data_IF_635139080444
#
_entry.id   IF_635139080444
#
_cell.length_a   1.000
_cell.length_b   1.000
_cell.length_c   1.000
_cell.angle_alpha   90.00
_cell.angle_beta   90.00
_cell.angle_gamma   90.00
#
_symmetry.space_group_name_H-M   'P 1'
#
loop_
_entity.id
_entity.type
_entity.pdbx_description
1 polymer ?
#
# COMPACT_ATOMS: atom_id res chain seq x y z
N UNK A 1 27.51 -29.49 -5.74
CA UNK A 1 26.25 -30.12 -4.68
C UNK A 1 26.62 -31.52 -3.58
N UNK A 2 27.51 -30.81 -2.52
CA UNK A 2 28.14 -31.77 -2.24
C UNK A 2 28.51 -32.21 -0.23
N UNK A 3 27.52 -31.13 -0.18
CA UNK A 3 27.06 -31.37 1.55
C UNK A 3 26.15 -31.30 2.18
N UNK A 4 25.47 -32.20 1.89
CA UNK A 4 24.36 -32.58 3.24
C UNK A 4 24.30 -33.07 4.14
N UNK A 5 25.77 -33.12 4.73
CA UNK A 5 25.73 -33.31 6.02
C UNK A 5 25.59 -32.00 7.10
N UNK A 6 25.86 -31.21 6.45
CA UNK A 6 25.55 -29.52 7.37
C UNK A 6 24.34 -29.52 7.30
N UNK A 7 23.24 -29.58 6.84
CA UNK A 7 21.61 -29.42 6.49
C UNK A 7 21.19 -30.54 7.07
N UNK A 8 21.78 -31.86 7.26
CA UNK A 8 21.32 -33.22 8.43
C UNK A 8 21.55 -32.37 9.78
N UNK A 9 22.59 -31.87 9.60
CA UNK A 9 23.21 -31.44 11.51
C UNK A 9 22.32 -30.22 11.98
N UNK A 10 21.92 -29.34 10.81
CA UNK A 10 21.01 -28.33 11.29
C UNK A 10 19.21 -28.92 11.60
N UNK A 11 19.03 -30.00 10.80
CA UNK A 11 18.22 -30.85 11.22
C UNK A 11 17.71 -31.64 12.23
N UNK A 12 19.22 -32.17 12.56
CA UNK A 12 18.87 -33.33 14.11
C UNK A 12 19.32 -32.01 15.27
N UNK A 13 19.62 -31.05 15.14
CA UNK A 13 20.22 -29.57 15.84
C UNK A 13 18.36 -29.09 16.60
N UNK A 14 17.71 -29.13 15.03
CA UNK A 14 16.21 -28.62 15.30
C UNK A 14 15.35 -29.62 16.18
N UNK A 15 14.90 -30.75 16.14
CA UNK A 15 14.62 -31.53 16.36
C UNK A 15 14.31 -32.10 17.75
N UNK A 16 16.43 -32.01 18.29
CA UNK A 16 16.40 -31.92 19.44
C UNK A 16 15.97 -31.01 20.97
N UNK A 17 15.81 -29.90 19.66
CA UNK A 17 15.16 -29.02 20.99
C UNK A 17 13.63 -28.85 21.40
N UNK A 18 12.87 -29.95 20.64
CA UNK A 18 11.30 -30.19 21.01
C UNK A 18 11.27 -31.30 22.12
N UNK A 19 12.65 -31.98 21.96
CA UNK A 19 12.47 -33.20 22.90
C UNK A 19 13.32 -33.38 24.49
N UNK A 20 14.09 -32.48 24.97
CA UNK A 20 14.58 -32.24 26.24
C UNK A 20 14.07 -31.63 27.53
N UNK A 21 13.93 -31.07 28.26
CA UNK A 21 13.86 -29.89 29.40
C UNK A 21 15.30 -30.38 29.93
N UNK A 22 16.43 -29.76 29.10
CA UNK A 22 17.70 -29.98 29.66
C UNK A 22 18.41 -28.48 30.58
N UNK A 23 19.23 -28.53 31.17
CA UNK A 23 19.66 -27.37 32.11
C UNK A 23 20.49 -26.26 31.02
N UNK A 24 20.10 -24.63 31.55
CA UNK A 24 20.62 -23.66 30.87
C UNK A 24 21.47 -23.82 30.29
N UNK A 25 22.90 -24.15 30.89
CA UNK A 25 23.62 -24.75 30.12
C UNK A 25 24.09 -25.31 28.77
N UNK A 26 23.74 -26.50 29.03
CA UNK A 26 23.35 -27.32 27.79
C UNK A 26 22.67 -26.37 26.16
N UNK A 27 21.73 -25.76 26.81
CA UNK A 27 21.04 -25.16 25.93
C UNK A 27 21.67 -23.95 25.26
N UNK A 28 22.63 -23.38 25.75
CA UNK A 28 23.50 -21.68 25.36
C UNK A 28 24.45 -22.58 24.51
N UNK A 29 25.00 -23.62 24.66
CA UNK A 29 26.01 -24.33 24.05
C UNK A 29 25.59 -25.08 22.52
N UNK A 30 24.34 -25.60 22.74
CA UNK A 30 23.54 -26.12 21.48
C UNK A 30 23.06 -24.88 20.83
N UNK A 31 22.42 -23.72 21.52
CA UNK A 31 22.60 -22.73 20.53
C UNK A 31 23.15 -21.78 19.28
N UNK A 32 24.67 -22.14 20.43
CA UNK A 32 25.99 -21.44 19.63
C UNK A 32 26.05 -22.27 18.61
N UNK A 33 26.30 -23.70 18.62
CA UNK A 33 26.47 -24.58 17.72
C UNK A 33 25.08 -24.24 16.57
N UNK A 34 24.05 -23.86 16.50
CA UNK A 34 23.34 -23.84 15.55
C UNK A 34 23.63 -22.54 14.93
N UNK A 35 24.06 -21.43 15.54
CA UNK A 35 23.80 -20.20 15.25
C UNK A 35 25.94 -20.55 13.51
N UNK A 36 26.31 -21.22 14.37
CA UNK A 36 27.53 -21.39 13.57
C UNK A 36 26.98 -22.30 12.43
N UNK A 37 26.24 -23.41 12.39
CA UNK A 37 25.60 -24.30 11.50
C UNK A 37 25.44 -23.26 10.28
N UNK A 38 24.28 -22.36 10.75
CA UNK A 38 23.06 -21.81 10.44
C UNK A 38 24.38 -20.78 9.41
N UNK A 39 25.28 -19.96 10.22
CA UNK A 39 26.43 -19.12 9.82
C UNK A 39 26.55 -19.78 8.59
N UNK A 40 27.38 -20.88 8.58
CA UNK A 40 27.99 -22.04 7.63
C UNK A 40 26.80 -22.20 6.48
N UNK A 41 25.70 -22.73 6.68
CA UNK A 41 24.65 -23.19 5.74
C UNK A 41 24.34 -21.82 5.05
N UNK A 42 23.80 -20.05 5.47
CA UNK A 42 24.26 -19.04 5.02
C UNK A 42 24.93 -18.68 4.35
N UNK A 43 26.78 -19.02 4.68
CA UNK A 43 27.41 -18.87 4.01
C UNK A 43 27.81 -19.68 2.42
N UNK A 44 27.20 -20.48 2.48
CA UNK A 44 27.04 -21.99 0.98
C UNK A 44 26.14 -22.07 -0.04
N UNK A 45 24.93 -21.53 1.15
CA UNK A 45 23.66 -21.08 0.14
C UNK A 45 23.46 -19.85 -0.18
N UNK A 46 24.62 -18.98 0.00
CA UNK A 46 24.49 -17.58 -0.30
C UNK A 46 25.90 -16.89 -0.56
N UNK A 47 27.06 -18.07 -1.27
CA UNK A 47 28.30 -17.80 -1.78
C UNK A 47 27.33 -17.55 -3.32
N UNK A 48 27.29 -16.04 -3.21
CA UNK A 48 27.21 -15.03 -4.02
C UNK A 48 28.45 -15.10 -4.89
N UNK A 49 28.50 -15.50 -5.94
CA UNK A 49 29.70 -15.46 -7.06
C UNK A 49 30.11 -13.73 -6.74
N UNK A 50 31.43 -13.70 -7.38
CA UNK A 50 32.33 -11.77 -7.34
C UNK A 50 31.08 -11.36 -8.71
N UNK A 51 30.32 -12.01 -9.41
CA UNK A 51 30.19 -11.30 -10.55
C UNK A 51 28.59 -10.89 -10.41
N UNK A 52 27.50 -11.64 -9.06
CA UNK A 52 26.46 -11.28 -8.49
C UNK A 52 26.81 -10.11 -7.80
N UNK A 53 27.44 -10.46 -7.39
CA UNK A 53 28.17 -9.22 -5.79
C UNK A 53 28.08 -7.51 -6.99
N UNK A 54 29.37 -7.71 -7.80
CA UNK A 54 29.37 -6.74 -8.62
C UNK A 54 28.19 -6.40 -9.69
N UNK A 55 27.13 -7.38 -10.07
CA UNK A 55 25.81 -7.22 -10.54
C UNK A 55 24.72 -5.96 -9.63
N UNK A 56 24.87 -6.41 -8.18
CA UNK A 56 23.83 -6.04 -7.36
C UNK A 56 24.44 -4.26 -7.08
N UNK A 57 25.72 -4.38 -6.65
CA UNK A 57 26.50 -2.82 -6.57
C UNK A 57 26.27 -2.54 -7.43
N UNK A 58 26.78 -2.55 -8.73
CA UNK A 58 26.26 -1.96 -9.99
C UNK A 58 24.52 -1.30 -10.11
N UNK A 59 23.32 -2.09 -9.51
CA UNK A 59 22.07 -2.08 -10.12
C UNK A 59 21.71 -1.12 -8.68
N UNK A 60 22.13 -1.39 -7.21
CA UNK A 60 22.22 -0.30 -6.50
C UNK A 60 22.90 0.91 -6.99
N UNK A 61 24.30 1.40 -7.64
CA UNK A 61 24.74 2.63 -8.22
C UNK A 61 24.25 3.36 -8.97
N UNK A 62 23.34 2.35 -10.24
CA UNK A 62 22.59 3.33 -11.16
C UNK A 62 21.03 3.33 -10.84
N UNK A 63 20.33 2.70 -9.46
CA UNK A 63 19.82 3.19 -8.90
C UNK A 63 19.71 4.47 -8.07
N UNK A 64 20.52 4.50 -7.36
CA UNK A 64 21.56 5.64 -6.61
C UNK A 64 21.36 6.98 -7.49
N UNK A 65 21.82 6.63 -8.64
CA UNK A 65 21.30 8.16 -9.87
C UNK A 65 20.27 8.60 -10.09
N UNK A 66 19.83 8.01 -10.16
CA UNK A 66 17.67 7.73 -10.65
C UNK A 66 17.41 8.59 -9.43
N UNK A 67 17.70 7.90 -8.09
CA UNK A 67 16.50 8.43 -7.27
C UNK A 67 16.92 9.43 -6.84
N UNK A 68 17.98 9.91 -6.88
CA UNK A 68 18.82 11.34 -6.18
C UNK A 68 17.92 12.89 -6.82
N UNK A 69 17.70 13.35 -5.92
CA UNK A 69 16.86 14.87 -6.03
C UNK A 69 17.47 15.62 -7.14
N UNK A 70 18.72 16.33 -6.75
CA UNK A 70 19.30 17.30 -7.24
C UNK A 70 20.84 17.15 -8.26
N UNK A 71 20.76 16.47 -9.26
CA UNK A 71 22.14 16.61 -9.42
C UNK A 71 22.29 17.42 -10.33
N UNK A 72 23.61 17.84 -10.26
CA UNK A 72 24.05 19.22 -10.83
C UNK A 72 24.72 18.99 -11.94
N UNK A 73 24.22 18.56 -13.06
CA UNK A 73 24.60 18.45 -14.63
C UNK A 73 25.49 19.59 -14.96
N UNK A 74 27.00 18.88 -15.45
CA UNK A 74 27.87 20.25 -16.07
C UNK A 74 27.29 20.41 -17.48
N UNK A 75 27.80 21.81 -17.64
CA UNK A 75 27.80 22.11 -19.41
C UNK A 75 28.70 21.18 -20.15
N UNK A 76 28.23 20.58 -20.88
CA UNK A 76 29.26 19.87 -21.60
C UNK A 76 29.38 20.93 -23.32
N UNK A 77 30.84 20.45 -23.87
CA UNK A 77 31.04 20.81 -24.67
C UNK A 77 30.28 19.91 -25.90
N UNK A 78 30.02 20.15 -27.34
CA UNK A 78 29.44 19.81 -28.31
C UNK A 78 30.43 17.95 -28.89
N UNK A 79 31.76 18.14 -28.27
CA UNK A 79 32.59 17.13 -28.89
C UNK A 79 33.07 16.22 -28.02
N UNK A 80 32.76 16.61 -26.54
CA UNK A 80 32.30 15.76 -25.17
C UNK A 80 31.88 14.21 -25.24
N UNK A 81 32.48 13.01 -25.16
CA UNK A 81 31.71 11.78 -25.40
C UNK A 81 31.84 11.35 -23.61
N UNK A 82 32.23 12.24 -22.93
CA UNK A 82 31.94 12.02 -21.27
C UNK A 82 31.09 12.83 -20.64
N UNK A 83 29.95 12.77 -19.78
CA UNK A 83 29.15 13.44 -19.57
C UNK A 83 29.33 13.79 -17.87
N UNK A 84 29.83 14.97 -16.90
CA UNK A 84 29.56 14.84 -15.78
C UNK A 84 28.54 15.40 -15.02
N UNK A 85 28.16 14.61 -14.07
CA UNK A 85 27.46 14.66 -12.91
C UNK A 85 27.93 15.04 -11.56
N UNK A 86 27.22 15.94 -10.88
CA UNK A 86 27.89 16.27 -9.54
C UNK A 86 26.47 16.18 -7.97
N UNK A 87 26.72 15.59 -7.31
CA UNK A 87 25.87 15.43 -6.05
C UNK A 87 25.90 17.31 -5.23
N UNK A 88 27.39 18.11 -5.76
CA UNK A 88 27.32 19.36 -5.67
C UNK A 88 27.53 20.63 -5.97
N UNK A 89 27.66 21.91 -5.88
CA UNK A 89 27.70 22.84 -7.07
C UNK A 89 29.21 22.74 -7.59
N UNK A 90 29.10 22.33 -9.09
CA UNK A 90 30.79 22.39 -9.25
C UNK A 90 31.19 23.51 -9.17
N UNK A 91 32.76 24.34 -8.81
CA UNK A 91 33.29 25.92 -8.48
C UNK A 91 33.62 26.37 -10.04
N UNK A 92 34.13 25.50 -11.07
CA UNK A 92 34.96 25.66 -11.84
C UNK A 92 33.36 25.24 -13.40
N UNK A 93 32.58 25.48 -13.15
CA UNK A 93 31.65 25.08 -14.41
C UNK A 93 30.38 25.26 -14.36
N UNK A 94 29.53 26.06 -15.08
CA UNK A 94 28.17 26.12 -14.98
C UNK A 94 27.35 24.92 -15.40
N UNK A 95 26.69 24.70 -14.37
CA UNK A 95 25.89 23.89 -13.97
C UNK A 95 24.28 23.51 -13.98
N UNK A 96 23.03 23.16 -14.24
CA UNK A 96 21.82 22.83 -14.33
C UNK A 96 21.57 21.87 -13.58
N UNK A 97 20.71 22.21 -12.33
CA UNK A 97 20.05 21.45 -11.87
C UNK A 97 18.82 20.51 -12.11
N UNK A 98 18.96 19.08 -12.11
CA UNK A 98 18.40 18.08 -12.74
C UNK A 98 17.95 17.06 -11.54
N UNK A 99 16.96 16.29 -11.52
CA UNK A 99 16.35 15.37 -10.77
C UNK A 99 16.71 14.27 -11.28
N UNK A 100 17.22 12.84 -10.66
CA UNK A 100 17.60 11.52 -11.39
C UNK A 100 16.69 11.15 -12.71
N UNK A 101 15.55 11.01 -12.83
CA UNK A 101 14.70 10.81 -14.05
C UNK A 101 14.95 12.02 -14.99
N UNK A 102 14.90 13.41 -15.04
CA UNK A 102 15.10 14.27 -16.19
C UNK A 102 16.64 14.45 -16.61
N UNK A 103 17.84 14.23 -15.32
CA UNK A 103 18.92 13.95 -16.12
C UNK A 103 19.47 12.69 -16.72
N UNK A 104 18.83 11.75 -16.76
CA UNK A 104 18.83 10.34 -17.32
C UNK A 104 18.09 10.56 -19.06
N UNK A 105 16.93 11.59 -19.21
CA UNK A 105 16.54 12.03 -20.33
C UNK A 105 17.32 12.67 -20.63
N UNK A 106 17.88 13.61 -20.26
CA UNK A 106 19.12 14.70 -20.62
C UNK A 106 20.33 14.10 -21.47
N UNK A 107 20.59 13.31 -21.08
CA UNK A 107 21.57 12.54 -21.66
C UNK A 107 21.98 12.56 -23.29
N UNK A 108 22.83 13.53 -23.42
CA UNK A 108 22.76 13.50 -25.27
C UNK A 108 23.13 12.53 -25.96
N UNK A 109 22.68 12.25 -27.20
CA UNK A 109 22.99 11.26 -28.07
C UNK A 109 24.81 11.40 -28.35
N UNK A 110 25.10 10.42 -28.22
CA UNK A 110 26.79 10.07 -27.97
C UNK A 110 27.82 10.13 -27.38
N UNK A 111 27.10 10.62 -25.90
CA UNK A 111 27.94 10.01 -24.55
C UNK A 111 28.14 8.68 -24.48
N UNK A 112 29.34 8.82 -24.47
CA UNK A 112 29.65 6.69 -24.33
C UNK A 112 29.83 6.65 -22.69
N UNK A 113 29.94 8.07 -21.54
CA UNK A 113 30.03 7.70 -20.45
C UNK A 113 29.80 8.50 -19.34
N UNK A 114 29.31 8.25 -18.44
CA UNK A 114 28.56 9.14 -17.39
C UNK A 114 29.83 9.19 -16.30
N UNK A 115 30.20 10.42 -15.74
CA UNK A 115 31.32 10.32 -14.72
C UNK A 115 30.61 11.12 -13.33
N UNK A 116 29.88 10.26 -12.76
CA UNK A 116 29.72 10.63 -11.32
C UNK A 116 30.72 10.74 -10.21
N UNK A 117 30.02 11.90 -9.59
CA UNK A 117 31.20 13.23 -8.64
C UNK A 117 29.84 13.00 -7.28
N UNK A 118 30.59 12.23 -6.44
CA UNK A 118 29.18 12.29 -5.02
C UNK A 118 30.59 13.00 -3.60
N UNK A 119 30.14 13.79 -3.31
CA UNK A 119 30.52 14.21 -2.34
C UNK A 119 31.37 13.80 -0.88
N UNK A 120 30.30 12.74 -0.48
CA UNK A 120 30.19 12.02 0.13
C UNK A 120 31.65 10.78 0.26
N UNK A 121 32.20 10.80 -1.10
CA UNK A 121 32.75 9.93 -1.19
C UNK A 121 34.36 11.09 -1.72
N UNK A 122 35.26 10.83 -1.16
CA UNK A 122 36.65 11.12 -1.23
C UNK A 122 36.81 11.49 -2.50
N UNK A 123 36.95 13.11 -3.29
CA UNK A 123 36.36 13.84 -4.28
C UNK A 123 37.64 13.11 -5.61
N UNK A 124 38.28 12.19 -5.15
CA UNK A 124 39.43 11.24 -5.50
C UNK A 124 38.45 10.14 -6.77
N UNK A 125 37.17 9.57 -6.45
CA UNK A 125 36.66 8.43 -6.30
C UNK A 125 35.30 9.01 -7.41
N UNK A 126 35.84 8.80 -8.15
CA UNK A 126 34.42 9.18 -9.47
C UNK A 126 34.31 7.65 -10.03
N UNK A 127 33.05 7.27 -9.97
CA UNK A 127 32.16 6.69 -10.35
C UNK A 127 32.26 6.33 -12.26
N UNK A 128 32.38 5.42 -13.01
CA UNK A 128 32.23 5.78 -14.08
C UNK A 128 31.14 4.46 -14.60
N UNK A 129 30.05 5.38 -15.22
CA UNK A 129 28.74 4.37 -16.30
C UNK A 129 29.29 4.41 -17.82
N UNK A 130 29.36 3.06 -18.00
CA UNK A 130 28.99 2.95 -19.41
C UNK A 130 28.11 3.44 -20.06
N UNK A 131 28.00 3.21 -21.64
CA UNK A 131 26.87 3.67 -22.35
C UNK A 131 26.04 2.48 -22.24
N UNK A 132 26.83 1.29 -21.91
CA UNK A 132 25.67 -0.14 -21.81
C UNK A 132 24.97 -0.17 -21.03
N UNK A 133 24.91 0.37 -20.34
CA UNK A 133 24.02 0.69 -18.93
C UNK A 133 23.05 1.64 -18.95
N UNK A 134 22.90 2.40 -20.16
CA UNK A 134 22.53 3.54 -20.20
C UNK A 134 20.57 3.20 -20.56
N UNK A 135 20.63 2.17 -21.36
CA UNK A 135 18.94 1.58 -21.23
C UNK A 135 18.75 1.40 -19.85
N UNK A 136 18.93 0.68 -19.54
CA UNK A 136 18.89 -0.16 -17.69
C UNK A 136 18.56 1.13 -16.82
N UNK A 137 19.24 2.11 -17.21
CA UNK A 137 19.24 3.64 -16.49
C UNK A 137 18.02 4.55 -16.92
N UNK A 138 17.81 4.36 -17.98
CA UNK A 138 16.19 4.50 -18.76
C UNK A 138 14.76 4.07 -17.84
N UNK A 139 15.13 2.49 -17.96
CA UNK A 139 14.32 1.96 -17.72
C UNK A 139 14.02 1.67 -16.22
N UNK A 140 15.00 2.18 -15.23
CA UNK A 140 14.91 2.78 -13.82
C UNK A 140 14.27 3.77 -13.67
N UNK A 141 14.76 5.20 -14.74
CA UNK A 141 13.82 6.44 -14.59
C UNK A 141 12.46 6.73 -15.08
N UNK A 142 11.86 5.49 -15.46
CA UNK A 142 11.18 5.64 -16.04
C UNK A 142 10.09 4.68 -14.92
N UNK A 143 10.55 3.69 -14.11
CA UNK A 143 10.30 3.30 -12.73
C UNK A 143 10.04 3.65 -11.73
N UNK A 144 11.19 4.72 -10.87
CA UNK A 144 11.05 5.71 -11.05
C UNK A 144 9.84 6.52 -10.40
N UNK A 145 9.91 7.13 -11.83
CA UNK A 145 8.63 8.23 -12.13
C UNK A 145 7.35 7.29 -11.73
N UNK A 146 7.10 6.28 -12.13
CA UNK A 146 6.07 5.32 -12.47
C UNK A 146 5.47 4.96 -10.26
N UNK A 147 6.69 4.56 -9.70
CA UNK A 147 6.46 4.60 -8.17
C UNK A 147 6.41 5.93 -7.70
N UNK A 148 6.91 7.74 -8.00
CA UNK A 148 6.43 8.37 -7.36
C UNK A 148 4.92 8.64 -7.41
N UNK A 149 4.38 8.37 -8.82
CA UNK A 149 2.61 8.75 -9.19
C UNK A 149 2.33 7.86 -8.18
N UNK A 150 2.80 6.90 -7.93
CA UNK A 150 1.64 5.66 -7.24
C UNK A 150 2.09 6.12 -5.29
N UNK A 151 3.10 6.69 -5.22
CA UNK A 151 3.77 7.45 -3.99
C UNK A 151 2.56 8.58 -3.42
N UNK A 152 2.93 9.72 -4.27
CA UNK A 152 2.12 10.64 -4.43
C UNK A 152 1.15 10.82 -5.35
N UNK A 153 -0.19 11.04 -4.77
CA UNK A 153 -1.35 11.12 -6.28
C UNK A 153 -1.34 12.30 -6.19
N UNK A 154 -1.17 12.81 -7.47
CA UNK A 154 -1.88 14.05 -8.12
C UNK A 154 -3.09 14.22 -9.41
N UNK A 155 -2.97 15.15 -9.71
CA UNK A 155 -4.32 15.23 -10.65
C UNK A 155 -3.64 14.86 -12.09
N UNK A 156 -4.49 14.78 -13.23
CA UNK A 156 -4.22 14.15 -14.06
C UNK A 156 -3.09 13.33 -14.50
N UNK A 157 -2.59 12.40 -13.79
CA UNK A 157 -1.77 11.34 -13.78
C UNK A 157 -1.99 9.48 -14.07
N UNK A 158 -3.60 9.40 -14.09
CA UNK A 158 -3.57 8.45 -14.39
C UNK A 158 -3.55 7.58 -15.50
N UNK A 159 -3.55 8.51 -16.74
CA UNK A 159 -2.86 8.17 -18.02
C UNK A 159 -1.47 7.26 -18.04
N UNK A 160 -0.21 8.20 -17.59
CA UNK A 160 0.86 7.68 -16.57
C UNK A 160 1.05 6.40 -15.89
N UNK A 161 -0.37 6.18 -15.17
CA UNK A 161 -0.48 5.27 -14.42
C UNK A 161 -0.99 3.34 -15.21
N UNK A 162 -1.80 4.14 -16.14
CA UNK A 162 -2.41 2.98 -16.70
C UNK A 162 -1.18 2.48 -18.06
N UNK A 163 -0.40 3.52 -18.43
CA UNK A 163 0.31 3.12 -19.80
C UNK A 163 1.68 2.69 -18.76
N UNK A 164 1.84 2.47 -17.85
CA UNK A 164 3.11 2.51 -17.07
C UNK A 164 3.58 0.81 -17.00
N UNK A 165 4.65 0.24 -17.28
CA UNK A 165 4.86 -1.29 -16.98
C UNK A 165 5.04 -1.85 -15.80
N UNK A 166 4.29 -2.60 -15.47
CA UNK A 166 4.94 -3.88 -14.18
C UNK A 166 5.13 -4.68 -13.98
N UNK A 167 5.30 -5.75 -13.56
CA UNK A 167 6.11 -6.88 -13.38
C UNK A 167 5.45 -7.78 -12.54
N UNK A 168 4.28 -8.53 -12.85
CA UNK A 168 3.46 -9.03 -12.22
C UNK A 168 3.65 -10.65 -11.87
N UNK A 169 3.29 -11.23 -10.28
CA UNK A 169 3.21 -12.84 -10.16
C UNK A 169 2.57 -12.96 -10.43
N UNK A 170 1.95 -13.61 -11.97
CA UNK A 170 0.68 -14.21 -12.77
C UNK A 170 1.38 -15.63 -13.32
N UNK A 171 0.26 -16.67 -13.41
CA UNK A 171 0.53 -17.70 -14.34
C UNK A 171 -0.06 -17.82 -15.68
N UNK A 172 0.67 -18.16 -16.62
CA UNK A 172 -0.12 -18.04 -17.70
C UNK A 172 -0.43 -19.79 -17.79
N UNK A 173 -1.76 -19.85 -18.39
CA UNK A 173 -2.58 -21.21 -18.16
C UNK A 173 -3.27 -21.37 -19.70
N UNK A 174 -2.55 -21.72 -20.35
CA UNK A 174 -2.79 -21.65 -22.08
C UNK A 174 -3.29 -19.92 -22.01
N UNK A 175 -4.38 -20.07 -22.54
CA UNK A 175 -4.85 -18.13 -23.19
C UNK A 175 -4.96 -17.56 -21.52
N UNK A 176 -5.34 -18.35 -20.58
CA UNK A 176 -5.63 -17.22 -19.85
C UNK A 176 -4.59 -16.61 -18.48
N UNK A 177 -4.48 -15.89 -18.25
CA UNK A 177 -3.52 -14.94 -17.33
C UNK A 177 -4.17 -15.29 -16.53
N UNK A 178 -3.96 -15.44 -15.17
CA UNK A 178 -4.27 -15.45 -14.10
C UNK A 178 -3.35 -14.85 -12.74
N UNK A 179 -3.61 -14.03 -11.78
CA UNK A 179 -2.94 -13.50 -10.98
C UNK A 179 -2.69 -14.33 -10.26
N UNK A 180 -1.22 -14.78 -9.86
CA UNK A 180 -1.00 -15.69 -8.67
C UNK A 180 -0.72 -14.65 -7.38
N UNK A 181 -1.89 -15.02 -6.30
CA UNK A 181 -2.15 -14.24 -5.45
C UNK A 181 -1.31 -15.47 -4.24
N UNK A 182 -0.45 -14.37 -3.36
CA UNK A 182 0.57 -15.05 -1.92
C UNK A 182 -0.45 -14.39 -0.75
N UNK A 183 -0.31 -15.52 0.33
CA UNK A 183 -0.55 -15.94 1.16
C UNK A 183 0.30 -16.06 1.96
N UNK A 184 0.81 -14.89 2.81
CA UNK A 184 1.67 -15.17 4.29
C UNK A 184 0.52 -15.89 5.35
N UNK A 185 -0.60 -15.57 5.16
CA UNK A 185 -1.50 -16.56 6.07
C UNK A 185 -2.66 -16.96 4.71
N UNK A 186 -3.05 -17.96 5.15
CA UNK A 186 -4.21 -18.82 3.99
C UNK A 186 -5.29 -17.50 3.67
N UNK A 187 -5.74 -16.75 4.12
CA UNK A 187 -6.66 -15.89 4.09
C UNK A 187 -6.38 -14.33 3.19
N UNK A 188 -5.29 -14.53 2.89
CA UNK A 188 -4.55 -12.76 2.33
C UNK A 188 -4.48 -13.07 0.67
N UNK A 189 -5.53 -12.88 -0.32
CA UNK A 189 -5.45 -12.50 -2.00
C UNK A 189 -4.76 -11.90 -2.16
N UNK A 190 -3.60 -11.36 -2.05
CA UNK A 190 -2.91 -10.23 -2.97
C UNK A 190 -2.08 -10.51 -4.31
N UNK A 191 -2.83 -9.95 -5.17
CA UNK A 191 -1.48 -9.76 -6.00
C UNK A 191 -0.75 -8.99 -6.42
N UNK A 192 0.73 -9.67 -6.38
CA UNK A 192 2.20 -8.95 -6.01
C UNK A 192 3.04 -8.12 -7.73
N UNK A 193 3.05 -7.13 -7.59
CA UNK A 193 3.17 -6.09 -8.02
C UNK A 193 4.65 -5.01 -8.26
N UNK A 194 5.26 -5.05 -9.12
CA UNK A 194 6.53 -4.55 -9.39
C UNK A 194 6.56 -3.49 -10.53
N UNK A 195 7.43 -2.55 -9.78
CA UNK A 195 7.66 -1.22 -10.83
C UNK A 195 8.72 -1.89 -11.98
N UNK A 196 10.08 -2.87 -11.11
CA UNK A 196 11.19 -2.58 -11.95
C UNK A 196 11.95 -3.82 -11.41
N UNK A 197 12.28 -4.72 -12.03
CA UNK A 197 13.26 -6.01 -12.13
C UNK A 197 14.32 -5.93 -10.66
N UNK A 198 14.75 -4.64 -10.38
CA UNK A 198 15.56 -4.72 -8.91
C UNK A 198 14.79 -4.80 -7.69
N UNK A 199 13.46 -4.86 -8.22
CA UNK A 199 12.92 -5.38 -6.98
C UNK A 199 11.82 -6.16 -6.92
N UNK A 200 12.11 -7.47 -8.08
CA UNK A 200 11.88 -8.97 -7.85
C UNK A 200 12.15 -9.91 -6.75
N UNK A 201 11.88 -10.56 -6.16
CA UNK A 201 12.56 -11.53 -5.38
C UNK A 201 12.91 -12.85 -6.30
N UNK A 202 12.49 -13.66 -6.15
CA UNK A 202 12.49 -15.05 -7.06
C UNK A 202 11.92 -15.73 -7.55
N UNK A 203 10.54 -14.94 -8.30
CA UNK A 203 9.72 -15.69 -8.84
C UNK A 203 9.20 -14.93 -10.19
N UNK A 204 9.20 -15.97 -11.01
CA UNK A 204 8.21 -15.63 -12.56
C UNK A 204 7.48 -14.45 -12.14
N UNK A 205 7.95 -13.29 -12.78
CA UNK A 205 6.96 -12.00 -12.88
C UNK A 205 6.94 -12.38 -14.53
N UNK A 206 5.30 -11.18 -15.19
CA UNK A 206 5.21 -11.47 -16.46
C UNK A 206 4.91 -9.88 -16.67
N UNK A 207 5.96 -9.16 -17.61
CA UNK A 207 5.67 -7.87 -17.68
C UNK A 207 4.02 -7.49 -18.59
N UNK A 208 3.50 -6.13 -18.08
CA UNK A 208 2.04 -5.97 -18.51
C UNK A 208 1.77 -4.49 -17.94
N UNK A 209 0.81 -3.91 -18.93
CA UNK A 209 0.61 -2.06 -18.96
C UNK A 209 -0.64 -2.30 -17.52
N UNK A 210 -0.24 -1.20 -16.81
CA UNK A 210 -1.29 -0.96 -16.14
C UNK A 210 -2.77 -1.13 -16.34
N UNK A 211 -3.37 -0.67 -16.90
CA UNK A 211 -4.70 -0.91 -17.91
C UNK A 211 -5.28 -2.53 -17.88
N UNK A 212 -3.84 -3.63 -18.30
CA UNK A 212 -4.21 -5.12 -18.57
C UNK A 212 -4.06 -5.26 -17.07
N UNK A 213 -3.09 -4.50 -16.03
CA UNK A 213 -3.15 -5.32 -14.79
C UNK A 213 -4.46 -5.08 -13.67
N UNK A 214 -4.86 -3.92 -13.65
CA UNK A 214 -6.45 -3.15 -13.21
C UNK A 214 -7.59 -3.57 -13.88
N UNK A 215 -7.87 -4.24 -15.12
CA UNK A 215 -8.25 -5.20 -15.77
C UNK A 215 -8.52 -6.46 -15.56
N UNK A 216 -7.48 -7.09 -14.48
CA UNK A 216 -7.21 -8.54 -13.93
C UNK A 216 -7.98 -8.32 -12.57
N UNK A 217 -7.53 -7.44 -11.78
CA UNK A 217 -7.93 -6.86 -10.65
C UNK A 217 -9.11 -6.27 -10.39
N UNK A 218 -9.73 -6.00 -11.15
CA UNK A 218 -11.09 -5.52 -11.26
C UNK A 218 -12.24 -6.44 -11.23
N UNK A 219 -11.63 -7.28 -12.37
CA UNK A 219 -12.53 -8.37 -12.61
C UNK A 219 -12.42 -9.85 -12.03
N UNK A 220 -11.27 -9.79 -11.16
CA UNK A 220 -11.08 -11.07 -10.69
C UNK A 220 -11.67 -11.27 -9.30
N UNK A 221 -12.14 -12.40 -8.90
CA UNK A 221 -12.90 -12.20 -7.64
C UNK A 221 -12.05 -13.04 -6.84
N UNK A 222 -11.11 -13.40 -6.74
CA UNK A 222 -10.24 -13.82 -6.05
C UNK A 222 -9.13 -12.90 -5.63
N UNK A 223 -9.12 -11.72 -6.22
CA UNK A 223 -7.54 -10.50 -5.85
C UNK A 223 -8.50 -10.05 -4.86
N UNK A 224 -8.09 -9.64 -3.49
CA UNK A 224 -8.23 -8.92 -3.03
C UNK A 224 -7.57 -7.62 -2.88
N UNK A 225 -6.64 -7.81 -3.62
CA UNK A 225 -6.30 -5.99 -4.31
C UNK A 225 -4.81 -6.16 -4.51
N UNK A 226 -3.82 -5.21 -4.83
CA UNK A 226 -2.40 -5.02 -5.17
C UNK A 226 -1.60 -4.52 -3.98
N UNK A 227 -0.38 -5.37 -4.06
CA UNK A 227 0.48 -5.01 -3.53
C UNK A 227 1.68 -4.55 -4.10
N UNK A 228 2.57 -3.42 -3.76
CA UNK A 228 3.51 -2.64 -4.90
C UNK A 228 4.75 -2.45 -4.20
N UNK A 229 6.04 -3.75 -4.72
CA UNK A 229 7.35 -3.32 -4.47
C UNK A 229 7.08 -4.31 -2.81
N UNK A 230 6.49 -4.87 -2.54
CA UNK A 230 6.61 -5.60 -1.62
C UNK A 230 7.62 -5.67 -0.29
N UNK A 231 9.14 -5.63 -1.09
CA UNK A 231 10.43 -5.76 -0.46
C UNK A 231 10.89 -4.58 -0.01
N UNK A 232 10.43 -3.73 -0.60
CA UNK A 232 11.48 -2.33 -1.08
C UNK A 232 10.24 -1.32 -0.88
N UNK A 233 10.58 0.04 -0.70
CA UNK A 233 9.96 1.48 -0.84
C UNK A 233 9.12 1.65 -2.19
N UNK A 234 8.07 1.74 -2.34
CA UNK A 234 7.56 2.66 -3.56
C UNK A 234 7.90 4.37 -3.45
N UNK A 235 8.25 5.17 -4.42
CA UNK A 235 8.68 6.56 -4.33
C UNK A 235 10.08 7.07 -3.76
N UNK A 236 10.37 8.07 -4.07
CA UNK A 236 11.69 8.49 -3.81
C UNK A 236 11.59 9.63 -2.25
N UNK A 237 12.47 9.48 -1.55
CA UNK A 237 13.10 10.27 -0.64
C UNK A 237 12.12 10.57 0.06
N UNK A 238 11.66 11.56 1.14
CA UNK A 238 10.39 11.45 2.46
C UNK A 238 8.90 11.15 1.70
N UNK A 239 8.80 10.87 0.51
CA UNK A 239 7.36 10.52 0.30
C UNK A 239 7.47 9.05 0.23
N UNK A 240 8.81 8.37 0.02
CA UNK A 240 8.52 7.09 0.11
C UNK A 240 7.79 6.06 1.18
N UNK A 241 6.58 5.19 0.20
CA UNK A 241 6.00 4.86 0.93
C UNK A 241 5.80 3.28 1.03
N UNK A 242 6.17 1.97 1.93
CA UNK A 242 6.44 1.22 2.60
C UNK A 242 5.08 0.00 2.16
N UNK A 243 5.38 -0.87 1.08
CA UNK A 243 4.09 -1.64 0.89
C UNK A 243 2.64 -1.28 0.38
N UNK A 244 2.96 -0.27 -0.42
CA UNK A 244 1.94 0.05 -0.99
C UNK A 244 0.66 -0.55 -1.49
N UNK A 245 -0.37 -0.45 -0.92
CA UNK A 245 -1.71 -1.71 -1.44
C UNK A 245 -3.09 -0.54 -1.81
N UNK A 246 -3.58 -1.06 -3.37
CA UNK A 246 -4.33 -0.34 -3.77
C UNK A 246 -5.49 -1.39 -4.01
N UNK A 247 -6.59 -1.07 -3.93
CA UNK A 247 -7.72 -1.74 -3.81
C UNK A 247 -8.21 -2.14 -5.41
N UNK A 248 -9.20 -2.75 -5.30
CA UNK A 248 -9.71 -3.32 -6.54
C UNK A 248 -11.21 -2.31 -6.87
N UNK A 249 -11.34 -1.50 -5.81
CA UNK A 249 -12.03 -0.49 -6.13
C UNK A 249 -11.45 1.05 -7.11
N UNK A 250 -10.05 1.33 -6.80
CA UNK A 250 -9.54 2.22 -7.00
C UNK A 250 -9.21 1.18 -8.66
N UNK A 251 -8.49 0.31 -9.09
CA UNK A 251 -8.27 -0.63 -10.20
C UNK A 251 -9.26 -0.19 -11.11
N UNK A 252 -11.26 -0.34 -10.89
CA UNK A 252 -12.35 -0.52 -11.64
C UNK A 252 -12.25 1.64 -11.22
N UNK A 253 -12.07 2.15 -11.02
CA UNK A 253 -12.21 3.87 -11.15
C UNK A 253 -11.22 4.65 -11.88
N UNK A 254 -10.00 4.13 -11.67
CA UNK A 254 -8.47 4.33 -12.48
C UNK A 254 -9.47 4.04 -14.28
N UNK A 255 -9.61 2.76 -14.45
CA UNK A 255 -10.15 1.98 -15.54
C UNK A 255 -11.61 3.01 -16.13
N UNK A 256 -11.95 3.79 -15.55
CA UNK A 256 -13.29 4.95 -15.81
C UNK A 256 -12.86 6.36 -15.45
N UNK A 257 -11.38 6.95 -15.21
CA UNK A 257 -10.32 7.86 -16.01
C UNK A 257 -11.02 8.41 -14.15
N UNK A 258 -11.22 8.14 -13.23
CA UNK A 258 -11.29 8.66 -12.02
C UNK A 258 -10.18 7.95 -10.94
N UNK A 259 -8.92 8.96 -10.47
CA UNK A 259 -8.52 8.95 -9.44
C UNK A 259 -9.35 9.09 -7.87
N UNK A 260 -9.35 7.90 -7.50
CA UNK A 260 -9.62 8.02 -6.16
C UNK A 260 -8.60 8.27 -4.94
N UNK A 261 -7.54 7.91 -5.22
CA UNK A 261 -6.97 8.21 -4.10
C UNK A 261 -6.41 9.41 -3.32
N UNK A 262 -6.27 9.65 -2.13
CA UNK A 262 -6.43 10.88 -0.93
C UNK A 262 -4.97 11.57 -2.28
N UNK A 263 -5.31 12.80 -2.79
CA UNK A 263 -4.32 13.42 -3.07
C UNK A 263 -4.42 14.15 -4.86
N UNK A 264 -4.94 13.41 -5.70
CA UNK A 264 -4.86 13.19 -6.57
C UNK A 264 -6.10 14.37 -6.95
N UNK A 265 -7.32 14.56 -5.78
CA UNK A 265 -8.29 15.61 -6.00
C UNK A 265 -8.86 15.62 -4.35
N UNK A 266 -9.99 16.48 -4.16
CA UNK A 266 -10.84 16.56 -3.12
C UNK A 266 -11.95 15.26 -2.98
N UNK A 267 -11.84 14.84 -1.96
CA UNK A 267 -13.02 13.68 -1.49
C UNK A 267 -14.09 14.21 -1.20
N UNK A 268 -15.15 14.11 -2.25
CA UNK A 268 -16.69 14.33 -2.15
C UNK A 268 -17.32 13.29 -0.81
N UNK A 269 -17.83 14.43 -0.08
CA UNK A 269 -18.63 13.87 1.26
C UNK A 269 -19.84 14.67 0.92
N UNK A 270 -21.03 13.92 1.56
CA UNK A 270 -22.02 14.39 2.14
C UNK A 270 -22.68 15.42 2.75
N UNK A 271 -21.50 14.82 4.03
CA UNK A 271 -22.10 15.28 5.72
C UNK A 271 -20.60 15.35 6.34
N UNK A 272 -20.84 16.05 7.51
CA UNK A 272 -19.42 16.60 8.43
C UNK A 272 -19.41 15.11 8.70
N UNK A 273 -20.42 14.14 9.58
CA UNK A 273 -20.76 12.71 10.24
C UNK A 273 -20.33 11.63 9.24
N UNK A 274 -20.85 11.98 7.67
CA UNK A 274 -19.31 11.37 7.18
C UNK A 274 -18.31 11.15 7.12
N UNK A 275 -17.88 12.11 7.11
CA UNK A 275 -16.10 12.70 7.05
C UNK A 275 -15.82 12.28 8.57
N UNK A 276 -16.16 12.23 9.06
CA UNK A 276 -16.16 11.97 10.66
C UNK A 276 -15.95 10.04 10.75
N UNK A 277 -16.94 9.49 10.10
CA UNK A 277 -17.33 8.02 10.14
C UNK A 277 -16.18 7.40 9.11
N UNK A 278 -15.42 8.63 8.23
CA UNK A 278 -14.35 7.88 7.28
C UNK A 278 -12.98 7.85 8.06
N UNK A 279 -12.76 8.97 8.92
CA UNK A 279 -12.00 9.31 9.77
C UNK A 279 -11.88 8.04 11.10
N UNK A 280 -13.30 7.39 11.25
CA UNK A 280 -13.11 6.56 12.24
C UNK A 280 -12.47 5.28 11.93
N UNK A 281 -13.13 5.28 10.14
CA UNK A 281 -13.09 3.76 9.61
C UNK A 281 -10.98 3.85 9.17
N UNK A 282 -10.57 4.77 8.82
CA UNK A 282 -9.30 4.69 8.94
C UNK A 282 -8.31 4.98 9.54
N UNK A 283 -8.89 4.67 10.78
CA UNK A 283 -8.07 5.06 12.47
C UNK A 283 -7.26 6.39 12.32
N UNK A 284 -8.04 7.64 11.84
CA UNK A 284 -7.14 8.61 11.79
C UNK A 284 -7.43 9.15 13.29
N UNK A 285 -5.50 9.66 13.61
CA UNK A 285 -5.55 10.03 15.02
C UNK A 285 -7.08 11.26 15.97
N UNK A 286 -7.45 10.88 17.03
CA UNK A 286 -9.08 11.33 17.69
C UNK A 286 -7.92 12.44 18.45
N UNK A 287 -6.95 12.71 18.95
CA UNK A 287 -6.40 13.66 19.68
C UNK A 287 -6.26 14.92 19.09
N UNK A 288 -7.46 15.73 19.72
CA UNK A 288 -7.13 17.23 19.25
C UNK A 288 -7.47 17.21 17.78
N UNK A 289 -8.47 17.10 17.39
CA UNK A 289 -9.17 17.11 16.27
C UNK A 289 -9.20 18.99 16.14
N UNK A 290 -8.90 19.25 15.03
CA UNK A 290 -9.28 20.80 14.54
C UNK A 290 -9.86 20.64 13.52
N UNK A 291 -10.88 21.48 13.12
CA UNK A 291 -11.65 21.11 11.69
C UNK A 291 -11.02 22.46 11.00
N UNK A 292 -10.60 22.40 10.14
CA UNK A 292 -10.00 23.99 9.19
C UNK A 292 -10.87 23.75 8.06
N UNK A 293 -11.91 24.64 7.51
CA UNK A 293 -12.78 25.34 7.03
C UNK A 293 -12.92 26.20 6.06
N UNK A 294 -13.15 25.66 4.93
CA UNK A 294 -12.40 27.38 3.69
C UNK A 294 -13.69 27.16 2.83
N UNK A 295 -14.75 28.36 2.70
CA UNK A 295 -15.88 28.44 2.14
C UNK A 295 -15.29 28.60 0.05
N UNK A 296 -15.53 27.65 -0.27
CA UNK A 296 -15.59 28.51 -2.07
C UNK A 296 -16.85 28.35 -2.46
N UNK A 297 -17.41 29.58 -2.95
CA UNK A 297 -18.77 29.56 -3.32
C UNK A 297 -19.69 28.78 -2.76
N UNK A 298 -20.33 27.78 -3.17
CA UNK A 298 -21.29 26.91 -2.37
C UNK A 298 -20.85 25.39 -2.19
N UNK A 299 -19.16 25.55 -1.87
CA UNK A 299 -18.68 24.22 -1.88
C UNK A 299 -17.81 24.84 -0.38
N UNK A 300 -17.90 23.93 1.18
CA UNK A 300 -16.90 23.71 2.36
C UNK A 300 -15.74 23.18 1.94
N UNK A 301 -14.76 23.35 1.49
CA UNK A 301 -13.31 22.30 1.20
C UNK A 301 -13.11 22.53 3.29
N UNK A 302 -12.68 21.27 3.71
CA UNK A 302 -12.80 20.78 5.15
C UNK A 302 -11.17 20.09 4.69
N UNK A 303 -10.21 20.14 6.01
CA UNK A 303 -9.33 19.33 6.45
C UNK A 303 -8.92 19.18 7.57
N UNK A 304 -8.71 18.25 8.39
CA UNK A 304 -8.93 17.88 9.28
C UNK A 304 -7.68 17.62 9.96
N UNK A 305 -7.46 18.27 11.01
CA UNK A 305 -5.61 18.48 11.54
C UNK A 305 -5.76 17.63 12.92
N UNK A 306 -4.84 16.80 13.45
CA UNK A 306 -4.51 15.94 14.80
C UNK A 306 -3.47 16.09 14.94
N UNK A 307 -3.23 15.64 16.43
CA UNK A 307 -1.83 15.33 16.87
C UNK A 307 -2.05 13.49 16.89
N UNK A 308 -0.48 12.94 16.79
CA UNK A 308 -0.24 11.67 16.53
C UNK A 308 0.99 11.25 17.21
N UNK A 309 0.69 10.33 17.59
CA UNK A 309 1.61 9.39 18.38
C UNK A 309 2.59 8.22 17.47
N UNK A 310 2.00 8.12 16.11
CA UNK A 310 2.24 7.40 15.64
C UNK A 310 2.21 7.93 13.96
N UNK A 311 3.14 7.38 13.26
CA UNK A 311 3.31 7.77 11.67
C UNK A 311 1.78 7.16 10.73
N UNK A 312 0.72 8.20 10.58
CA UNK A 312 -0.54 8.07 10.05
C UNK A 312 -0.33 8.68 8.68
N UNK A 313 -0.56 7.42 7.59
CA UNK A 313 -0.50 7.81 6.31
C UNK A 313 -2.02 7.86 5.47
N UNK A 314 -2.47 8.37 4.42
CA UNK A 314 -3.73 8.49 4.05
C UNK A 314 -3.73 7.41 2.93
N UNK A 315 -2.79 6.96 2.10
CA UNK A 315 -2.71 5.73 1.46
C UNK A 315 -2.59 4.36 2.20
N UNK A 316 -2.90 3.32 1.51
CA UNK A 316 -3.01 1.75 2.41
C UNK A 316 -2.45 1.28 2.17
N UNK A 317 -1.26 0.70 3.36
CA UNK A 317 -0.30 -0.37 3.17
C UNK A 317 -0.02 -1.04 4.16
N UNK A 318 0.50 -2.23 3.99
CA UNK A 318 1.18 -3.78 4.83
C UNK A 318 1.93 -3.32 5.15
N UNK A 319 1.28 -2.90 6.73
CA UNK A 319 2.13 -2.95 8.01
C UNK A 319 1.72 -1.33 8.58
N UNK A 320 3.40 -1.02 9.00
CA UNK A 320 3.25 0.16 9.76
C UNK A 320 4.20 1.09 9.01
N UNK A 321 3.58 2.04 8.32
CA UNK A 321 4.10 3.13 7.41
C UNK A 321 5.98 3.39 8.33
N UNK A 322 6.92 3.59 7.43
CA UNK A 322 8.23 3.96 8.04
C UNK A 322 7.94 5.46 7.72
N UNK A 323 7.72 6.47 8.81
CA UNK A 323 7.95 7.77 8.41
C UNK A 323 9.92 8.10 8.98
N UNK A 324 10.42 8.44 8.26
CA UNK A 324 11.65 9.35 8.92
C UNK A 324 11.74 10.37 9.71
N UNK A 325 10.39 11.07 9.89
CA UNK A 325 10.05 12.43 10.57
C UNK A 325 9.05 11.76 11.30
N UNK A 326 8.79 11.85 12.61
CA UNK A 326 7.17 11.72 13.50
C UNK A 326 7.45 13.28 13.52
N UNK A 327 6.40 13.75 12.45
CA UNK A 327 5.14 14.66 12.57
C UNK A 327 4.35 15.25 13.51
N UNK A 328 4.47 16.07 14.88
CA UNK A 328 3.53 16.27 15.92
C UNK A 328 2.22 16.09 15.67
N UNK A 329 1.88 16.49 14.48
CA UNK A 329 0.65 17.01 13.38
C UNK A 329 0.54 16.21 12.37
N UNK A 330 -0.53 15.68 12.23
CA UNK A 330 -0.83 14.84 10.90
C UNK A 330 -2.22 15.65 10.02
N UNK A 331 -2.41 15.46 8.80
CA UNK A 331 -3.71 15.89 8.20
C UNK A 331 -4.19 15.12 7.66
N UNK A 332 -5.41 14.95 7.61
CA UNK A 332 -6.58 14.19 6.82
C UNK A 332 -6.62 14.79 5.16
N UNK A 333 -6.47 13.66 4.62
CA UNK A 333 -7.21 14.35 3.01
C UNK A 333 -8.07 15.80 3.01
N UNK A 334 -8.30 16.62 1.90
CA UNK A 334 -9.18 17.53 1.58
C UNK A 334 -10.67 17.05 1.23
N UNK A 335 -11.37 17.18 1.85
CA UNK A 335 -12.77 17.04 1.78
C UNK A 335 -13.24 18.43 1.02
N UNK A 336 -14.65 17.65 0.42
CA UNK A 336 -15.40 18.59 -0.21
C UNK A 336 -16.71 18.34 0.07
N UNK A 337 -17.63 19.39 0.43
CA UNK A 337 -18.92 19.48 0.88
C UNK A 337 -20.06 20.33 -0.14
N UNK A 338 -20.95 20.12 -0.64
CA UNK A 338 -21.64 21.02 -1.77
C UNK A 338 -23.19 21.47 -0.86
N UNK A 339 -23.09 22.63 -0.50
CA UNK A 339 -24.07 23.47 0.15
C UNK A 339 -25.71 23.01 -0.68
N UNK A 340 -25.85 22.21 -2.10
CA UNK A 340 -26.48 22.43 -2.34
C UNK A 340 -27.68 20.42 -2.62
N UNK A 341 -26.61 19.49 -1.93
CA UNK A 341 -27.31 18.34 -2.15
C UNK A 341 -27.93 18.56 -0.79
N UNK A 342 -29.29 18.67 -1.13
CA UNK A 342 -30.26 17.70 0.01
C UNK A 342 -30.66 16.14 -0.44
N UNK A 343 -30.19 15.80 -1.28
CA UNK A 343 -30.17 14.81 -1.90
C UNK A 343 -28.98 13.76 -1.11
N UNK A 344 -29.05 13.03 0.34
CA UNK A 344 -27.63 11.92 0.32
C UNK A 344 -29.11 11.07 -0.61
N UNK A 345 -28.74 10.88 -1.10
CA UNK A 345 -29.37 9.42 -2.19
C UNK A 345 -28.32 9.25 -2.78
N UNK A 346 -27.90 7.85 -2.32
CA UNK A 346 -26.28 7.27 -3.28
C UNK A 346 -25.95 6.24 -2.22
N UNK A 347 -25.09 5.54 -2.66
CA UNK A 347 -23.40 5.26 -2.04
C UNK A 347 -22.59 5.98 -2.07
N UNK A 348 -21.93 5.90 -0.51
CA UNK A 348 -21.16 7.01 -0.18
C UNK A 348 -19.85 6.91 -1.36
N UNK A 349 -19.55 7.97 -1.62
CA UNK A 349 -17.59 8.12 -2.34
C UNK A 349 -16.40 8.02 -1.97
N UNK A 350 -16.63 7.86 -0.40
CA UNK A 350 -15.54 8.05 0.12
C UNK A 350 -15.36 6.60 1.05
N UNK A 351 -16.62 6.36 2.05
CA UNK A 351 -16.41 5.19 2.67
C UNK A 351 -16.09 3.99 1.93
N UNK A 352 -15.48 2.79 2.81
CA UNK A 352 -15.53 1.62 2.20
C UNK A 352 -16.69 0.32 2.90
N UNK A 353 -17.08 -0.18 1.96
CA UNK A 353 -18.21 -0.82 2.61
C UNK A 353 -17.63 -2.65 3.49
N UNK A 354 -16.24 -2.46 2.83
CA UNK A 354 -15.87 -3.50 3.52
C UNK A 354 -15.08 -2.98 5.17
N UNK A 355 -14.86 -2.03 5.54
CA UNK A 355 -14.94 -1.30 6.65
C UNK A 355 -16.07 -1.30 7.19
N UNK A 356 -17.21 -0.72 7.15
CA UNK A 356 -18.30 -0.70 7.09
C UNK A 356 -18.89 -1.71 7.99
N UNK A 357 -18.63 -2.79 7.21
CA UNK A 357 -19.25 -4.45 7.97
C UNK A 357 -18.35 -4.81 8.95
N UNK A 358 -16.54 -4.57 8.98
CA UNK A 358 -15.90 -4.54 9.83
C UNK A 358 -16.22 -4.22 11.18
N UNK A 359 -16.84 -2.62 10.87
CA UNK A 359 -17.05 -2.34 12.56
C UNK A 359 -18.63 -2.74 12.59
N UNK A 360 -19.26 -3.24 12.20
CA UNK A 360 -20.86 -4.41 12.79
C UNK A 360 -20.28 -4.62 12.96
N UNK A 361 -19.32 -5.37 13.27
CA UNK A 361 -19.16 -6.32 14.50
C UNK A 361 -18.38 -7.72 13.69
N UNK A 362 -18.28 -7.85 11.97
CA UNK A 362 -18.02 -9.31 11.55
C UNK A 362 -16.22 -9.58 12.28
N UNK A 363 -15.58 -9.17 13.25
CA UNK A 363 -14.50 -10.34 13.36
C UNK A 363 -15.12 -11.51 14.08
N UNK A 364 -13.75 -12.00 13.17
CA UNK A 364 -13.94 -13.45 13.98
C UNK A 364 -15.35 -14.49 14.07
N UNK A 365 -14.78 -15.36 13.13
CA UNK A 365 -15.01 -16.67 13.07
C UNK A 365 -16.85 -17.29 13.58
N UNK A 366 -17.24 -16.77 14.56
CA UNK A 366 -18.33 -16.79 15.18
C UNK A 366 -20.04 -16.13 14.38
N UNK A 367 -20.41 -17.61 13.91
CA UNK A 367 -21.44 -17.71 13.09
C UNK A 367 -22.18 -18.23 14.74
N UNK A 368 -22.32 -17.25 15.63
CA UNK A 368 -23.13 -17.11 16.90
C UNK A 368 -23.67 -15.78 16.69
N UNK A 369 -24.86 -15.56 16.16
CA UNK A 369 -25.34 -14.11 16.24
C UNK A 369 -26.38 -14.36 17.35
N UNK A 370 -26.78 -15.77 18.00
CA UNK A 370 -27.16 -15.77 19.32
C UNK A 370 -26.31 -15.31 20.43
N UNK A 371 -25.03 -15.63 20.11
CA UNK A 371 -23.95 -14.93 21.20
C UNK A 371 -23.99 -13.61 21.07
N UNK A 372 -24.40 -12.55 20.21
CA UNK A 372 -24.48 -11.14 20.44
C UNK A 372 -25.95 -10.79 21.99
N UNK A 373 -24.96 -10.40 23.11
CA UNK A 373 -25.53 -10.34 24.04
C UNK A 373 -27.29 -9.53 23.75
N UNK A 374 -28.37 -9.67 23.82
CA UNK A 374 -29.90 -9.38 23.40
C UNK A 374 -29.93 -8.39 23.90
N UNK A 375 -29.79 -6.70 23.29
CA UNK A 375 -29.86 -5.75 23.91
C UNK A 375 -31.09 -5.38 25.17
N UNK A 376 -30.25 -4.68 26.35
CA UNK A 376 -31.03 -4.31 27.45
C UNK A 376 -30.82 -5.60 28.88
N UNK A 377 -31.68 -4.72 29.39
CA UNK A 377 -31.39 -5.92 30.58
C UNK A 377 -33.04 -6.32 31.23
N UNK A 378 -33.58 -7.27 31.29
CA UNK A 378 -34.58 -7.97 31.80
C UNK A 378 -35.06 -7.11 33.19
N UNK A 379 -36.68 -6.76 33.05
CA UNK A 379 -37.30 -5.69 33.62
C UNK A 379 -38.82 -6.22 33.42
N UNK A 380 -38.82 -7.40 34.41
CA UNK A 380 -40.26 -8.46 34.24
C UNK A 380 -40.51 -8.79 32.87
N UNK A 381 -41.77 -8.33 32.19
CA UNK A 381 -41.52 -9.30 30.97
C UNK A 381 -41.24 -8.41 29.44
N UNK A 382 -40.15 -7.51 30.15
CA UNK A 382 -39.83 -6.26 28.99
C UNK A 382 -38.28 -6.37 29.14
N UNK A 383 -37.26 -5.66 27.76
CA UNK A 383 -36.07 -5.43 28.60
C UNK A 383 -36.00 -3.83 28.17
N UNK A 384 -35.51 -3.27 29.29
CA UNK A 384 -35.11 -1.90 29.38
C UNK A 384 -33.73 -1.83 28.48
N UNK A 385 -33.29 -1.16 27.61
CA UNK A 385 -32.60 -0.57 27.00
C UNK A 385 -31.90 0.87 27.39
N UNK A 386 -30.72 0.54 28.12
CA UNK A 386 -29.63 1.71 28.63
C UNK A 386 -29.36 3.07 27.89
N UNK A 387 -29.47 4.33 27.87
CA UNK A 387 -28.87 5.46 26.73
C UNK A 387 -27.57 4.96 26.50
N UNK A 388 -26.97 4.39 27.30
CA UNK A 388 -25.45 4.31 26.59
C UNK A 388 -25.68 3.03 24.95
N UNK A 389 -26.20 1.88 25.57
CA UNK A 389 -26.78 1.30 24.63
C UNK A 389 -27.75 1.59 23.23
N UNK A 390 -28.80 2.73 23.23
CA UNK A 390 -29.42 2.80 22.61
C UNK A 390 -28.64 3.94 21.80
N UNK A 391 -27.51 4.68 22.22
CA UNK A 391 -26.51 5.60 21.34
C UNK A 391 -25.40 4.68 20.48
N UNK A 392 -25.29 3.36 21.03
CA UNK A 392 -24.40 2.59 20.19
C UNK A 392 -25.44 1.75 18.88
N UNK A 393 -26.42 1.59 19.31
CA UNK A 393 -27.69 0.86 18.56
C UNK A 393 -27.54 2.13 17.05
N UNK A 394 -27.82 3.61 17.37
CA UNK A 394 -27.90 4.78 16.54
C UNK A 394 -26.51 4.45 15.80
N UNK A 395 -25.35 4.60 16.39
CA UNK A 395 -24.56 4.93 15.49
C UNK A 395 -24.11 3.27 14.31
N UNK A 396 -25.14 2.16 15.21
CA UNK A 396 -24.82 0.68 14.02
C UNK A 396 -25.97 1.44 13.15
N UNK A 397 -26.74 1.45 13.51
CA UNK A 397 -28.12 2.03 12.14
C UNK A 397 -27.41 2.55 11.59
N UNK A 398 -26.88 3.88 11.40
CA UNK A 398 -26.49 4.64 10.41
C UNK A 398 -25.17 3.97 9.76
N UNK A 399 -24.31 3.64 10.23
CA UNK A 399 -23.49 2.53 9.71
C UNK A 399 -24.27 1.65 8.45
N UNK A 400 -25.40 0.61 9.18
CA UNK A 400 -25.88 -0.55 8.54
C UNK A 400 -26.89 0.51 7.43
N UNK A 401 -27.32 1.09 7.43
CA UNK A 401 -28.05 2.31 6.21
C UNK A 401 -26.96 2.77 5.25
N UNK A 402 -26.00 3.18 5.44
CA UNK A 402 -24.98 3.30 4.53
C UNK A 402 -24.22 2.41 4.10
N UNK A 403 -24.27 1.19 4.94
CA UNK A 403 -24.05 0.01 3.85
C UNK A 403 -24.59 -0.58 2.71
N UNK A 404 -25.80 -0.55 3.42
CA UNK A 404 -26.86 -0.51 2.33
C UNK A 404 -26.87 0.22 0.76
N UNK A 405 -26.40 1.59 0.82
CA UNK A 405 -26.72 2.28 -0.31
C UNK A 405 -25.53 1.70 -1.01
N UNK A 406 -24.68 1.13 -0.69
CA UNK A 406 -24.19 0.36 -1.63
C UNK A 406 -24.52 -1.17 -2.54
N UNK A 407 -25.55 -1.22 -2.19
CA UNK A 407 -26.50 -2.68 -2.55
C UNK A 407 -26.51 -2.24 -3.69
N UNK A 408 -26.37 -2.89 -4.98
CA UNK A 408 -27.27 -2.28 -6.75
C UNK A 408 -28.62 -3.09 -6.20
N UNK A 409 -29.31 -1.69 -7.01
CA UNK A 409 -30.99 -2.11 -7.16
C UNK A 409 -31.18 -3.24 -7.66
N UNK A 410 -31.15 -3.92 -8.42
CA UNK A 410 -31.00 -5.52 -9.15
C UNK A 410 -29.96 -6.47 -8.44
N UNK A 411 -29.09 -6.33 -7.00
CA UNK A 411 -28.24 -7.04 -6.91
C UNK A 411 -28.33 -7.44 -5.57
N UNK A 412 -28.16 -8.56 -5.28
CA UNK A 412 -28.11 -9.07 -4.13
C UNK A 412 -27.26 -9.25 -3.11
N UNK A 413 -26.04 -8.45 -3.94
CA UNK A 413 -24.92 -8.21 -2.78
C UNK A 413 -23.98 -7.00 -3.74
N UNK A 414 -23.49 -6.35 -2.79
CA UNK A 414 -22.23 -5.00 -3.14
C UNK A 414 -21.10 -5.80 -3.46
N UNK A 415 -21.05 -5.21 -4.70
CA UNK A 415 -19.89 -5.58 -5.71
C UNK A 415 -18.08 -5.04 -4.94
N UNK A 416 -17.67 -5.76 -5.76
CA UNK A 416 -15.94 -5.95 -4.72
C UNK A 416 -15.50 -4.68 -5.28
N UNK A 417 -15.60 -4.61 -6.49
CA UNK A 417 -14.84 -3.25 -6.81
C UNK A 417 -15.56 -1.98 -6.50
N UNK A 418 -16.67 -1.79 -5.35
CA UNK A 418 -16.89 -0.93 -4.80
C UNK A 418 -15.89 -0.89 -3.52
N UNK A 419 -15.04 -1.50 -2.58
CA UNK A 419 -13.91 -1.31 -2.12
C UNK A 419 -13.14 -0.45 -2.43
N UNK A 420 -13.09 0.65 -1.61
CA UNK A 420 -12.17 1.17 -2.17
C UNK A 420 -10.43 1.21 -0.90
N UNK A 421 -10.77 -0.25 -0.11
CA UNK A 421 -9.15 -0.42 0.74
C UNK A 421 -9.21 -1.35 0.29
N UNK A 422 -7.93 -2.62 0.11
CA UNK A 422 -8.20 -3.63 0.53
C UNK A 422 -8.16 -4.54 1.44
N UNK A 423 -7.90 -3.68 2.69
CA UNK A 423 -8.60 -4.15 3.93
C UNK A 423 -9.61 -4.25 3.87
N UNK A 424 -10.75 -3.42 3.20
CA UNK A 424 -12.36 -3.55 2.96
C UNK A 424 -12.51 -5.19 1.85
N UNK A 425 -11.86 -4.83 0.56
CA UNK A 425 -12.12 -6.22 -0.14
C UNK A 425 -12.15 -7.58 0.63
N UNK A 426 -11.07 -7.58 1.50
CA UNK A 426 -10.27 -8.60 2.18
C UNK A 426 -11.41 -8.80 3.40
N UNK A 427 -12.38 -8.51 4.06
CA UNK A 427 -13.30 -8.30 4.79
C UNK A 427 -14.34 -8.81 4.46
N UNK A 428 -15.04 -8.71 2.81
CA UNK A 428 -15.43 -9.36 2.02
C UNK A 428 -15.64 -10.37 1.41
N UNK A 429 -14.60 -10.78 1.47
CA UNK A 429 -13.73 -11.91 0.76
C UNK A 429 -13.72 -12.85 1.59
N UNK A 430 -13.24 -12.96 3.32
CA UNK A 430 -13.58 -13.53 3.92
C UNK A 430 -14.77 -14.03 4.64
N UNK A 431 -15.85 -12.96 4.45
CA UNK A 431 -17.53 -13.18 5.20
C UNK A 431 -18.13 -12.68 4.17
N UNK A 432 -18.21 -13.50 2.91
CA UNK A 432 -18.81 -12.98 1.91
C UNK A 432 -20.44 -12.77 2.20
N UNK A 433 -21.19 -13.58 3.01
CA UNK A 433 -22.19 -13.17 3.43
C UNK A 433 -23.08 -11.83 3.63
N UNK A 434 -21.86 -11.26 4.07
CA UNK A 434 -21.90 -9.41 5.23
C UNK A 434 -21.79 -8.51 3.86
N UNK A 435 -21.52 -8.77 3.07
CA UNK A 435 -21.77 -7.99 1.71
C UNK A 435 -23.32 -8.66 0.91
N UNK A 436 -24.20 -9.42 1.21
CA UNK A 436 -25.33 -9.92 1.00
C UNK A 436 -26.01 -9.02 1.53
N UNK A 437 -27.73 -8.54 0.78
CA UNK A 437 -29.18 -8.03 1.35
C UNK A 437 -29.42 -8.67 2.59
N UNK A 438 -29.83 -9.61 3.07
CA UNK A 438 -30.20 -10.45 3.50
C UNK A 438 -29.19 -10.17 5.00
N UNK A 439 -28.05 -9.91 4.81
CA UNK A 439 -27.58 -9.50 6.21
C UNK A 439 -27.28 -8.17 6.42
N UNK A 440 -27.14 -7.10 5.46
CA UNK A 440 -27.30 -6.22 5.72
C UNK A 440 -28.97 -5.77 6.43
N UNK A 441 -30.11 -6.33 5.49
CA UNK A 441 -31.26 -6.05 6.18
C UNK A 441 -31.40 -6.12 7.34
N UNK A 442 -30.76 -7.80 7.84
CA UNK A 442 -31.04 -8.01 9.29
C UNK A 442 -30.11 -7.11 10.42
N UNK A 443 -28.96 -6.88 10.06
CA UNK A 443 -28.24 -5.94 10.70
C UNK A 443 -29.20 -4.17 10.71
N UNK A 444 -29.83 -4.27 10.09
CA UNK A 444 -30.56 -2.54 10.01
C UNK A 444 -31.46 -2.87 11.23
N UNK A 445 -32.43 -4.38 10.93
CA UNK A 445 -33.52 -4.72 12.10
C UNK A 445 -33.33 -4.65 13.31
N UNK A 446 -32.09 -5.50 13.37
CA UNK A 446 -31.41 -5.91 14.75
C UNK A 446 -31.18 -4.31 15.64
N UNK A 447 -30.42 -3.40 14.39
CA UNK A 447 -30.42 -2.19 15.10
C UNK A 447 -31.52 -1.44 15.58
N UNK A 448 -32.34 -1.19 14.56
CA UNK A 448 -33.49 -0.18 14.26
C UNK A 448 -34.46 -0.98 15.92
N UNK A 449 -33.80 -2.38 16.45
CA UNK A 449 -34.14 -2.43 17.91
C UNK A 449 -33.96 -2.04 18.54
N UNK A 450 -32.60 -2.27 18.74
CA UNK A 450 -32.10 -1.71 19.66
C UNK A 450 -31.81 -0.59 19.74
N UNK A 451 -32.35 0.78 19.20
CA UNK A 451 -32.43 2.23 19.56
C UNK A 451 -33.82 2.00 20.25
N UNK A 452 -35.02 1.22 20.48
CA UNK A 452 -36.16 1.27 21.29
C UNK A 452 -35.43 1.26 22.61
N UNK A 453 -36.46 1.60 23.97
CA UNK A 453 -36.66 2.27 24.87
C UNK A 453 -36.82 0.89 25.76
N UNK A 454 -38.11 -0.34 25.17
CA UNK A 454 -38.18 -1.00 25.76
C UNK A 454 -38.39 -2.45 24.26
N UNK A 455 -38.09 -3.24 24.69
CA UNK A 455 -37.81 -4.18 23.30
C UNK A 455 -38.82 -5.59 24.37
#
# INVERSE_FOLDING_TARGET
MENWDDYFLFLQLWDDSRSTGSSIETGKRKQSERLEAFARLKGLLFAEDEETVAARARAKILRDIVEYPNWHLAKNNSDEKELAIYTFEPEEKESTILDGPHLVRSIPEGIEKLLVYDEAQDKARVRMIEAEHFAELLSLADSVELEDLLANPESEQLEKILEGTYLVEASEEGEKLELSPRSKHPDDRIAYVYTHKDKISYRPVLPMSGKRLFELVSTSPEVDGMIFNSTSLVGRNHHSINRLLLSPGFAKNALEGTDIRSGAGRLKARSREEIELWLDLNNFPHKDREWLEESEGKTTIIKIQAASDYSWSTQEVDGKQISKEREEKVLSPVFCLDEATGESDGASKILCPGLLARKLGLRSGDIDLRRRKKPGQFLLFFRLVAEKERQHYRKRLVMAEELAAFLPKSGDRIPRTTCLTVKGARTLSRSPYAATRAWIEKTIAGAKRGTRKFL
#
